data_IF_787743925875
#
_entry.id   IF_787743925875
#
_cell.length_a   1.000
_cell.length_b   1.000
_cell.length_c   1.000
_cell.angle_alpha   90.00
_cell.angle_beta   90.00
_cell.angle_gamma   90.00
#
_symmetry.space_group_name_H-M   'P 1'
#
loop_
_entity.id
_entity.type
_entity.pdbx_description
1 polymer ?
#
# COMPACT_ATOMS: atom_id res chain seq x y z
N UNK A 1 -9.56 19.18 3.18
CA UNK A 1 -8.82 18.52 2.17
C UNK A 1 -8.47 17.17 3.40
N UNK A 2 -7.76 16.36 2.34
CA UNK A 2 -7.30 14.98 3.43
C UNK A 2 -6.25 14.40 1.96
N UNK A 3 -4.93 15.47 2.15
CA UNK A 3 -3.93 14.80 1.36
C UNK A 3 -3.04 13.85 2.16
N UNK A 4 -3.42 14.34 3.46
CA UNK A 4 -2.72 13.31 3.92
C UNK A 4 -3.28 11.38 4.47
N UNK A 5 -4.72 11.74 3.68
CA UNK A 5 -5.55 10.45 3.66
C UNK A 5 -4.70 9.49 3.01
N UNK A 6 -4.47 8.04 3.68
CA UNK A 6 -4.19 7.21 2.66
C UNK A 6 -5.68 6.83 2.09
N UNK A 7 -5.02 5.92 1.17
CA UNK A 7 -6.02 5.41 -0.19
C UNK A 7 -4.64 4.08 -0.67
N UNK A 8 -6.36 3.05 -0.79
CA UNK A 8 -5.26 1.87 -0.76
C UNK A 8 -6.13 0.97 -1.90
N UNK A 9 -6.24 0.75 -2.99
CA UNK A 9 -6.25 0.01 -4.17
C UNK A 9 -5.82 -1.39 -4.12
N UNK A 10 -6.77 -2.49 -4.57
CA UNK A 10 -6.40 -3.42 -4.72
C UNK A 10 -6.75 -3.61 -6.55
N UNK A 11 -6.22 -4.39 -7.29
CA UNK A 11 -6.21 -4.80 -8.30
C UNK A 11 -5.89 -6.34 -8.75
N UNK A 12 -6.65 -7.04 -9.59
CA UNK A 12 -6.39 -8.20 -9.94
C UNK A 12 -5.74 -7.82 -11.53
N UNK A 13 -4.32 -8.52 -11.43
CA UNK A 13 -3.68 -8.63 -12.86
C UNK A 13 -3.59 -9.74 -13.27
N UNK A 14 -3.10 -9.91 -14.51
CA UNK A 14 -2.79 -10.91 -15.05
C UNK A 14 -2.13 -12.21 -14.43
N UNK A 15 -1.11 -12.06 -13.66
CA UNK A 15 0.00 -12.85 -13.25
C UNK A 15 -0.39 -12.64 -11.96
N UNK A 16 -1.52 -12.02 -11.02
CA UNK A 16 -1.25 -11.72 -9.68
C UNK A 16 -2.29 -10.61 -9.33
N UNK A 17 -1.54 -10.01 -8.30
CA UNK A 17 -2.67 -8.92 -7.50
C UNK A 17 -1.47 -7.69 -7.50
N UNK A 18 -2.09 -6.25 -7.33
CA UNK A 18 -1.49 -5.39 -7.80
C UNK A 18 -1.96 -4.33 -6.51
N UNK A 19 -1.09 -3.85 -5.84
CA UNK A 19 -1.65 -3.22 -4.36
C UNK A 19 -1.24 -1.67 -4.66
N UNK A 20 -1.93 -0.40 -4.83
CA UNK A 20 -1.55 0.84 -4.66
C UNK A 20 -1.94 1.27 -3.23
N UNK A 21 -0.89 2.06 -2.92
CA UNK A 21 -0.79 2.95 -1.49
C UNK A 21 -0.56 4.44 -2.13
N UNK A 22 -1.65 4.92 -1.79
CA UNK A 22 -1.80 6.86 -2.17
C UNK A 22 -1.66 7.82 -1.15
N UNK A 23 -0.54 8.13 -1.22
CA UNK A 23 -0.77 9.32 -0.02
C UNK A 23 0.09 10.52 -0.03
N UNK A 24 -0.63 11.93 0.25
CA UNK A 24 0.22 13.10 -0.18
C UNK A 24 0.48 13.29 -1.51
N UNK A 25 -0.25 12.70 -2.71
CA UNK A 25 0.37 12.65 -4.18
C UNK A 25 1.38 11.60 -4.31
N UNK A 26 1.75 10.85 -3.30
CA UNK A 26 2.42 9.79 -4.07
C UNK A 26 1.60 8.09 -4.10
N UNK A 27 2.00 7.88 -4.69
CA UNK A 27 1.84 6.40 -5.05
C UNK A 27 2.86 5.32 -5.19
N UNK A 28 2.93 4.79 -4.32
CA UNK A 28 3.37 3.16 -3.93
C UNK A 28 2.89 1.85 -4.46
N UNK A 29 3.50 0.98 -5.55
CA UNK A 29 2.88 0.13 -6.11
C UNK A 29 3.61 -1.15 -5.83
N UNK A 30 2.79 -2.14 -4.94
CA UNK A 30 3.62 -3.57 -4.70
C UNK A 30 2.77 -4.73 -5.60
N UNK A 31 3.46 -5.54 -6.07
CA UNK A 31 2.82 -6.57 -7.09
C UNK A 31 2.71 -8.04 -6.16
N UNK A 32 2.00 -8.89 -6.09
CA UNK A 32 2.00 -10.04 -5.35
C UNK A 32 1.20 -11.07 -6.25
N UNK A 33 2.14 -12.40 -6.25
CA UNK A 33 1.50 -13.46 -7.39
C UNK A 33 0.75 -14.08 -6.16
N UNK A 34 -0.07 -13.52 -5.27
CA UNK A 34 -1.06 -14.59 -4.57
C UNK A 34 -1.71 -13.07 -3.87
N UNK A 35 -3.27 -13.54 -3.20
CA UNK A 35 -3.72 -12.46 -2.93
C UNK A 35 -3.79 -12.21 -1.50
N UNK A 36 -3.04 -13.52 -0.76
CA UNK A 36 -2.96 -13.49 0.48
C UNK A 36 -1.90 -12.65 1.17
N UNK A 37 -0.50 -12.81 0.79
CA UNK A 37 -0.15 -12.03 1.14
C UNK A 37 -0.35 -10.34 0.73
N UNK A 38 -0.59 -10.19 0.21
CA UNK A 38 -1.04 -8.81 -0.82
C UNK A 38 -2.03 -8.12 0.77
N UNK A 39 -3.45 -9.31 0.90
CA UNK A 39 -4.14 -8.89 1.87
C UNK A 39 -3.37 -8.24 3.26
N UNK A 40 -2.71 -9.72 3.57
CA UNK A 40 -1.69 -9.21 4.35
C UNK A 40 -0.75 -7.79 5.14
N UNK A 41 -0.03 -7.16 3.77
CA UNK A 41 0.71 -6.43 3.80
C UNK A 41 -0.61 -5.21 4.14
N UNK A 42 -1.79 -5.18 3.26
CA UNK A 42 -2.21 -4.18 3.39
C UNK A 42 -2.85 -4.23 4.71
N UNK A 43 -3.23 -5.31 5.46
CA UNK A 43 -3.84 -5.33 7.07
C UNK A 43 -2.44 -4.43 8.18
N UNK A 44 -1.29 -4.73 7.79
CA UNK A 44 -0.21 -4.08 8.40
C UNK A 44 -0.18 -2.49 8.27
N UNK A 45 -0.04 -2.39 6.95
CA UNK A 45 -0.14 -0.93 7.02
C UNK A 45 -1.89 -0.41 7.72
N UNK A 46 -2.33 -0.75 7.41
CA UNK A 46 -3.71 -0.47 7.89
C UNK A 46 -3.70 -0.27 9.50
N UNK A 47 -3.14 -1.48 10.23
CA UNK A 47 -2.78 -1.49 11.85
C UNK A 47 -1.69 -0.23 12.34
N UNK A 48 -0.73 0.01 11.24
CA UNK A 48 0.22 0.83 11.52
C UNK A 48 1.35 0.09 11.74
N UNK A 49 1.67 -1.31 11.33
CA UNK A 49 2.37 -2.05 11.91
C UNK A 49 3.40 -1.98 11.08
N UNK A 50 3.22 -1.48 9.74
CA UNK A 50 4.19 -0.95 8.31
C UNK A 50 3.65 0.18 7.41
N UNK A 51 5.01 0.87 7.32
CA UNK A 51 4.57 2.44 6.89
C UNK A 51 5.25 2.21 5.54
N UNK A 52 4.32 2.54 4.63
CA UNK A 52 5.17 2.52 3.38
C UNK A 52 5.38 3.99 2.76
N UNK A 53 5.29 5.09 3.42
CA UNK A 53 5.81 6.82 3.39
C UNK A 53 6.40 6.87 4.10
N UNK A 54 7.16 6.52 5.21
CA UNK A 54 7.74 7.00 6.10
C UNK A 54 9.12 6.95 6.10
N UNK A 55 9.74 6.33 5.27
CA UNK A 55 11.06 5.59 5.18
C UNK A 55 11.96 7.06 4.98
N UNK A 56 11.82 8.37 4.61
CA UNK A 56 11.91 9.11 4.13
C UNK A 56 12.15 10.16 5.59
N UNK A 57 11.16 9.81 6.70
CA UNK A 57 11.37 10.73 7.40
C UNK A 57 12.02 10.65 9.05
N UNK A 58 12.84 9.18 9.11
CA UNK A 58 13.55 9.62 9.97
C UNK A 58 14.58 9.58 9.59
N UNK A 59 15.01 10.67 8.44
CA UNK A 59 16.51 11.31 8.28
C UNK A 59 16.57 12.14 9.39
#
# INVERSE_FOLDING_TARGET
MNEDRLEIEIREATNGWVVLFNKFGETIEYIYSRPGPALSFVKKVMNGDEDVFSGEADV
#
